data_IF_968188665509
#
_entry.id   IF_968188665509
#
_cell.length_a   1.000
_cell.length_b   1.000
_cell.length_c   1.000
_cell.angle_alpha   90.00
_cell.angle_beta   90.00
_cell.angle_gamma   90.00
#
_symmetry.space_group_name_H-M   'P 1'
#
loop_
_entity.id
_entity.type
_entity.pdbx_description
1 polymer ?
#
# COMPACT_ATOMS: atom_id res chain seq x y z
N UNK A 1 49.31 -51.81 -11.76
CA UNK A 1 50.57 -51.37 -10.34
C UNK A 1 49.66 -51.20 -9.29
N UNK A 2 48.55 -51.50 -8.55
CA UNK A 2 48.97 -52.77 -7.85
C UNK A 2 49.44 -51.70 -6.78
N UNK A 3 48.35 -51.92 -5.45
CA UNK A 3 49.22 -52.13 -4.04
C UNK A 3 47.76 -51.39 -2.63
N UNK A 4 47.14 -51.77 -2.47
CA UNK A 4 46.96 -52.56 -1.35
C UNK A 4 47.00 -51.85 0.23
N UNK A 5 45.91 -51.94 0.78
CA UNK A 5 45.98 -52.24 2.09
C UNK A 5 46.15 -50.95 3.63
N UNK A 6 45.73 -50.75 4.29
CA UNK A 6 45.17 -51.59 6.12
C UNK A 6 44.12 -50.52 6.47
N UNK A 7 43.51 -51.33 7.09
CA UNK A 7 42.37 -51.44 8.10
C UNK A 7 43.51 -51.12 8.62
N UNK A 8 42.21 -50.56 9.97
CA UNK A 8 42.83 -50.23 11.74
C UNK A 8 41.22 -49.98 12.22
N UNK A 9 40.69 -50.97 13.02
CA UNK A 9 39.98 -51.02 14.15
C UNK A 9 40.02 -50.46 14.70
N UNK A 10 39.93 -49.42 15.72
CA UNK A 10 39.94 -49.23 17.22
C UNK A 10 38.51 -49.15 17.82
N UNK A 11 37.78 -49.67 18.52
CA UNK A 11 36.77 -50.12 19.78
C UNK A 11 37.19 -49.42 20.60
N UNK A 12 36.13 -48.33 21.03
CA UNK A 12 36.37 -47.52 22.17
C UNK A 12 35.53 -48.26 23.07
N UNK A 13 35.93 -48.82 24.29
CA UNK A 13 34.99 -49.48 24.98
C UNK A 13 34.59 -47.98 26.19
N UNK A 14 33.37 -47.94 26.42
CA UNK A 14 32.51 -47.12 27.26
C UNK A 14 32.33 -47.57 28.55
N UNK A 15 32.92 -47.52 29.81
CA UNK A 15 32.77 -48.09 31.02
C UNK A 15 31.08 -47.78 31.28
N UNK A 16 30.26 -48.86 32.03
CA UNK A 16 28.71 -48.50 32.59
C UNK A 16 28.89 -47.92 33.69
N UNK A 17 28.36 -46.87 33.29
CA UNK A 17 27.98 -45.64 35.21
C UNK A 17 26.88 -46.04 35.80
N UNK A 18 26.46 -46.88 36.25
CA UNK A 18 25.22 -47.05 37.61
C UNK A 18 24.41 -45.70 37.79
N UNK A 19 23.29 -45.02 37.46
CA UNK A 19 23.69 -43.94 38.50
C UNK A 19 22.12 -43.14 37.72
N UNK A 20 20.92 -44.14 38.06
CA UNK A 20 19.57 -43.89 38.01
C UNK A 20 19.12 -42.43 38.62
N UNK A 21 19.69 -41.38 38.96
CA UNK A 21 19.17 -39.91 39.61
C UNK A 21 19.61 -38.82 38.47
N UNK A 22 20.29 -39.23 36.96
CA UNK A 22 20.34 -38.13 36.07
C UNK A 22 19.38 -37.28 35.25
N UNK A 23 18.60 -38.57 34.59
CA UNK A 23 17.43 -38.82 34.10
C UNK A 23 16.54 -38.04 33.93
N UNK A 24 16.10 -38.06 35.77
CA UNK A 24 14.82 -37.14 36.25
C UNK A 24 15.22 -35.77 36.27
N UNK A 25 16.35 -35.42 36.44
CA UNK A 25 17.08 -33.91 36.74
C UNK A 25 16.33 -33.19 35.46
N UNK A 26 17.14 -34.40 34.07
CA UNK A 26 16.98 -33.79 32.76
C UNK A 26 15.93 -33.30 31.99
N UNK A 27 14.71 -34.24 32.31
CA UNK A 27 13.39 -34.10 32.15
C UNK A 27 12.54 -32.63 32.69
N UNK A 28 13.02 -33.18 34.28
CA UNK A 28 12.46 -31.58 34.33
C UNK A 28 12.87 -30.09 33.84
N UNK A 29 13.96 -30.19 33.50
CA UNK A 29 14.50 -29.26 32.70
C UNK A 29 13.73 -29.16 31.13
N UNK A 30 13.64 -29.72 30.89
CA UNK A 30 13.42 -29.88 29.55
C UNK A 30 11.37 -29.42 29.62
N UNK A 31 11.09 -29.66 30.63
CA UNK A 31 9.46 -29.14 30.57
C UNK A 31 9.10 -28.47 31.42
N UNK A 32 10.03 -27.35 32.12
CA UNK A 32 9.52 -25.88 32.37
C UNK A 32 10.01 -25.04 31.16
N UNK A 33 11.26 -25.32 30.27
CA UNK A 33 11.24 -24.60 29.26
C UNK A 33 10.50 -24.81 28.44
N UNK A 34 9.09 -25.13 28.37
CA UNK A 34 7.64 -25.27 27.38
C UNK A 34 6.84 -24.69 28.06
N UNK A 35 7.07 -24.18 29.29
CA UNK A 35 5.71 -22.84 29.97
C UNK A 35 6.55 -21.77 29.93
N UNK A 36 7.71 -21.27 29.51
CA UNK A 36 8.04 -20.10 28.71
C UNK A 36 6.84 -20.19 27.69
N UNK A 37 5.90 -18.76 28.19
CA UNK A 37 4.81 -18.22 27.71
C UNK A 37 4.92 -17.73 26.25
N UNK A 38 4.26 -18.75 24.93
CA UNK A 38 4.24 -17.77 23.62
C UNK A 38 3.53 -16.67 24.07
N UNK A 39 3.85 -15.59 24.52
CA UNK A 39 3.26 -14.36 24.24
C UNK A 39 3.05 -14.28 22.73
N UNK A 40 1.74 -14.47 22.01
CA UNK A 40 1.84 -14.64 20.55
C UNK A 40 2.10 -12.72 20.12
N UNK A 41 2.94 -12.17 19.80
CA UNK A 41 3.49 -11.27 19.60
C UNK A 41 2.05 -10.76 18.37
N UNK A 42 1.61 -9.75 19.14
CA UNK A 42 -0.10 -9.49 18.83
C UNK A 42 0.58 -8.82 17.44
N UNK A 43 0.39 -9.84 16.09
CA UNK A 43 0.51 -9.57 14.87
C UNK A 43 0.11 -8.29 14.10
N UNK A 44 0.89 -7.48 13.53
CA UNK A 44 0.57 -6.12 13.23
C UNK A 44 -0.25 -6.08 12.30
N UNK A 45 -1.91 -5.32 12.18
CA UNK A 45 -2.51 -4.78 11.92
C UNK A 45 -2.18 -4.15 10.42
N UNK A 46 -2.87 -4.64 9.03
CA UNK A 46 -2.89 -3.45 8.07
C UNK A 46 -2.78 -2.43 8.34
N UNK A 47 -3.80 -1.51 9.14
CA UNK A 47 -4.46 0.13 9.57
C UNK A 47 -3.54 0.15 10.36
N UNK A 48 -2.49 -0.03 10.98
CA UNK A 48 -1.48 0.16 11.88
C UNK A 48 -0.09 0.27 10.64
N UNK A 49 0.29 0.23 10.14
CA UNK A 49 1.09 0.51 9.31
C UNK A 49 1.12 2.04 8.41
N UNK A 50 2.18 3.19 8.75
CA UNK A 50 2.77 3.98 8.07
C UNK A 50 2.78 3.26 6.58
N UNK A 51 2.28 3.78 5.74
CA UNK A 51 2.42 3.67 4.16
C UNK A 51 2.44 5.02 3.24
N UNK A 52 3.59 5.06 2.76
CA UNK A 52 3.58 5.79 2.10
C UNK A 52 2.82 5.65 0.43
N UNK A 53 2.33 6.69 0.04
CA UNK A 53 1.76 6.52 -1.36
C UNK A 53 2.14 7.74 -2.24
N UNK A 54 1.34 7.49 -3.47
CA UNK A 54 1.72 8.55 -4.51
C UNK A 54 0.40 8.79 -5.40
N UNK A 55 0.18 10.17 -5.18
CA UNK A 55 -1.05 10.94 -5.65
C UNK A 55 -0.90 10.85 -7.06
N UNK A 56 -1.95 10.64 -8.30
CA UNK A 56 -1.82 10.22 -9.88
C UNK A 56 -0.24 9.59 -9.93
N UNK A 57 -0.18 8.88 -9.50
CA UNK A 57 1.41 7.64 -9.63
C UNK A 57 2.03 7.76 -10.67
N UNK A 58 1.02 7.60 -11.78
CA UNK A 58 1.45 7.89 -13.24
C UNK A 58 1.75 9.01 -14.10
N UNK A 59 1.33 10.12 -13.61
CA UNK A 59 1.91 11.49 -13.89
C UNK A 59 2.68 11.95 -14.12
N UNK A 60 4.10 11.27 -13.79
CA UNK A 60 5.52 12.01 -14.20
C UNK A 60 5.71 12.36 -15.73
N UNK A 61 5.32 12.12 -16.58
CA UNK A 61 5.25 12.31 -17.50
C UNK A 61 4.26 13.53 -18.40
N UNK A 62 3.70 13.88 -17.27
CA UNK A 62 2.74 14.86 -17.76
C UNK A 62 3.16 16.60 -17.79
N UNK A 63 2.41 17.67 -18.81
CA UNK A 63 2.66 18.68 -18.91
C UNK A 63 2.74 18.93 -17.60
N UNK A 64 3.53 20.52 -17.13
CA UNK A 64 4.19 20.74 -15.76
C UNK A 64 2.49 21.31 -14.77
N UNK A 65 1.64 21.17 -15.33
CA UNK A 65 0.15 21.60 -14.77
C UNK A 65 -0.85 20.45 -14.16
N UNK A 66 -0.03 19.78 -14.92
CA UNK A 66 -0.94 17.78 -14.48
C UNK A 66 0.12 17.36 -13.63
N UNK A 67 1.50 17.49 -13.88
CA UNK A 67 2.15 16.55 -13.51
C UNK A 67 2.83 16.63 -11.70
N UNK A 68 2.68 15.22 -11.39
CA UNK A 68 2.07 15.12 -9.56
C UNK A 68 3.31 14.37 -9.85
N UNK A 69 4.06 14.01 -10.21
CA UNK A 69 5.55 13.22 -10.26
C UNK A 69 6.92 13.50 -10.76
N UNK A 70 7.83 12.88 -10.13
CA UNK A 70 9.13 12.96 -10.86
C UNK A 70 9.85 12.00 -10.98
N UNK A 71 9.33 10.86 -10.69
CA UNK A 71 9.90 9.20 -10.74
C UNK A 71 8.70 8.26 -11.83
N UNK A 72 9.42 7.39 -12.24
CA UNK A 72 8.60 6.28 -12.73
C UNK A 72 7.75 5.42 -11.61
N UNK A 73 6.63 4.46 -12.20
CA UNK A 73 6.04 3.67 -11.38
C UNK A 73 7.58 2.69 -10.54
N UNK A 74 8.30 2.03 -11.26
CA UNK A 74 9.21 1.50 -11.33
C UNK A 74 10.48 2.20 -9.80
N UNK A 75 10.58 3.31 -9.89
CA UNK A 75 11.56 3.97 -9.49
C UNK A 75 10.53 4.03 -7.62
N UNK A 76 9.31 4.24 -7.75
CA UNK A 76 8.78 4.81 -6.53
C UNK A 76 8.74 3.53 -5.83
N UNK A 77 8.35 2.14 -6.43
CA UNK A 77 8.86 1.21 -5.89
C UNK A 77 9.72 1.34 -5.04
N UNK A 78 11.23 0.97 -5.80
CA UNK A 78 12.78 1.12 -5.52
C UNK A 78 12.28 2.52 -4.09
N UNK A 79 11.73 3.02 -4.07
CA UNK A 79 12.32 4.26 -3.15
C UNK A 79 11.22 3.93 -1.95
N UNK A 80 10.38 2.63 -1.94
CA UNK A 80 9.71 1.83 -1.01
C UNK A 80 8.44 3.01 -1.17
N UNK A 81 7.84 3.43 -2.17
CA UNK A 81 6.40 3.41 -1.84
C UNK A 81 5.42 2.29 -2.38
N UNK A 82 4.47 2.08 -1.36
CA UNK A 82 3.61 1.24 -1.64
C UNK A 82 2.38 0.80 -1.97
N UNK A 83 1.47 2.03 -1.96
CA UNK A 83 0.42 2.55 -2.59
C UNK A 83 0.25 3.53 -3.49
N UNK A 84 -0.51 3.61 -4.34
CA UNK A 84 -0.61 4.25 -5.84
C UNK A 84 -2.03 4.34 -6.40
N UNK A 85 -2.05 5.51 -6.20
CA UNK A 85 -3.56 6.34 -7.09
C UNK A 85 -3.51 6.58 -8.81
N UNK A 86 -3.84 5.42 -9.10
CA UNK A 86 -3.84 5.65 -10.09
C UNK A 86 -5.19 6.10 -11.40
N UNK A 87 -5.32 6.21 -12.62
CA UNK A 87 -6.83 6.72 -12.96
C UNK A 87 -6.77 6.27 -14.57
N UNK A 88 -8.29 5.19 -14.57
CA UNK A 88 -7.62 4.58 -15.59
C UNK A 88 -8.77 5.29 -16.96
N UNK A 89 -8.89 5.10 -17.76
CA UNK A 89 -9.60 5.47 -19.17
C UNK A 89 -9.63 4.31 -20.08
N UNK A 90 -11.32 3.53 -20.33
CA UNK A 90 -11.31 2.53 -21.00
C UNK A 90 -11.11 3.01 -22.62
N UNK A 91 -10.30 2.08 -23.59
CA UNK A 91 -10.43 2.78 -25.28
C UNK A 91 -12.19 2.81 -25.24
N UNK A 92 -12.42 1.98 -25.32
CA UNK A 92 -13.84 1.67 -25.64
C UNK A 92 -14.38 1.28 -27.30
N UNK A 93 -13.16 0.57 -27.74
CA UNK A 93 -12.61 0.10 -29.22
C UNK A 93 -13.18 -1.31 -28.93
N UNK A 94 -13.27 -2.03 -27.71
CA UNK A 94 -13.82 -3.20 -27.59
C UNK A 94 -12.37 -4.20 -27.61
N UNK A 95 -11.06 -3.50 -27.84
CA UNK A 95 -9.81 -4.63 -27.14
C UNK A 95 -10.00 -4.64 -25.48
N UNK A 96 -10.71 -4.37 -24.81
CA UNK A 96 -10.62 -4.06 -23.32
C UNK A 96 -8.96 -3.49 -22.73
N UNK A 97 -8.23 -2.99 -23.30
CA UNK A 97 -7.33 -2.65 -22.72
C UNK A 97 -7.58 -0.73 -21.88
N UNK A 98 -7.16 -0.03 -21.08
CA UNK A 98 -6.95 0.61 -20.40
C UNK A 98 -5.83 1.31 -20.43
N UNK A 99 -5.56 3.01 -20.53
CA UNK A 99 -4.82 3.41 -20.65
C UNK A 99 -4.72 4.98 -18.98
N UNK A 100 -3.48 5.11 -19.01
CA UNK A 100 -3.95 6.02 -17.55
C UNK A 100 -3.70 7.40 -18.11
N UNK A 101 -4.63 7.98 -17.62
CA UNK A 101 -4.75 9.86 -17.64
C UNK A 101 -4.60 10.45 -16.69
N UNK A 102 -4.57 11.92 -16.77
CA UNK A 102 -4.72 12.77 -15.22
C UNK A 102 -5.66 13.78 -16.30
N UNK A 103 -7.05 14.22 -16.31
CA UNK A 103 -7.83 14.77 -16.47
C UNK A 103 -8.19 14.55 -17.99
N UNK A 104 -7.99 15.32 -18.84
CA UNK A 104 -8.04 14.74 -20.18
C UNK A 104 -6.50 15.14 -20.70
N UNK A 105 -5.67 14.50 -20.09
CA UNK A 105 -4.05 14.07 -20.68
C UNK A 105 -3.89 12.79 -20.38
N UNK A 106 -3.47 11.91 -21.51
CA UNK A 106 -2.95 10.99 -21.67
C UNK A 106 -1.46 10.73 -21.58
N UNK A 107 -1.08 10.05 -20.21
CA UNK A 107 0.04 9.76 -20.00
C UNK A 107 1.13 8.94 -20.62
N UNK A 108 0.55 8.23 -21.38
CA UNK A 108 1.25 7.36 -22.45
C UNK A 108 1.30 6.14 -21.90
N UNK A 109 0.88 5.01 -21.05
CA UNK A 109 0.83 4.26 -20.35
C UNK A 109 -0.49 3.82 -20.19
N UNK A 110 -0.07 2.43 -20.92
CA UNK A 110 -0.87 0.87 -20.74
C UNK A 110 -1.12 0.21 -19.63
N UNK A 111 -2.34 -0.26 -18.99
CA UNK A 111 -2.82 -0.40 -17.62
C UNK A 111 -2.26 -2.14 -17.73
N UNK A 112 -2.76 -2.21 -19.00
CA UNK A 112 -2.86 -4.11 -19.01
C UNK A 112 -1.70 -5.05 -19.24
N UNK A 113 -0.71 -4.15 -19.97
CA UNK A 113 0.23 -4.70 -20.57
C UNK A 113 1.70 -4.37 -20.15
N UNK A 114 1.45 -2.95 -19.77
CA UNK A 114 3.10 -2.56 -19.13
C UNK A 114 2.83 -2.08 -17.60
N UNK A 115 1.46 -1.63 -16.90
CA UNK A 115 1.33 -1.18 -15.60
C UNK A 115 1.20 -2.09 -14.82
N UNK A 116 0.05 -3.09 -14.75
CA UNK A 116 -0.09 -4.49 -14.09
C UNK A 116 1.30 -5.08 -14.15
N UNK A 117 1.88 -5.97 -15.44
CA UNK A 117 3.08 -6.43 -15.34
C UNK A 117 4.06 -6.08 -14.14
N UNK A 118 4.69 -4.67 -14.42
CA UNK A 118 5.29 -3.93 -13.27
C UNK A 118 5.45 -4.11 -11.94
N UNK A 119 3.88 -4.23 -11.26
CA UNK A 119 3.25 -4.94 -10.24
C UNK A 119 3.73 -6.12 -9.79
N UNK A 120 2.93 -6.89 -11.07
CA UNK A 120 4.00 -8.34 -10.28
C UNK A 120 4.48 -8.78 -10.32
N UNK A 121 6.02 -8.51 -11.45
CA UNK A 121 6.80 -8.20 -11.13
C UNK A 121 7.65 -8.17 -9.92
N UNK A 122 7.18 -6.82 -9.51
CA UNK A 122 7.77 -6.31 -8.10
C UNK A 122 7.53 -7.70 -7.19
N UNK A 123 6.20 -7.72 -6.89
CA UNK A 123 6.05 -8.89 -6.12
C UNK A 123 6.20 -10.24 -5.84
N UNK A 124 6.92 -10.83 -7.47
CA UNK A 124 7.05 -11.96 -7.66
C UNK A 124 8.46 -11.92 -6.78
N UNK A 125 9.43 -10.89 -7.19
CA UNK A 125 11.13 -10.53 -6.35
C UNK A 125 10.61 -10.66 -4.67
N UNK A 126 9.77 -10.08 -4.64
CA UNK A 126 9.58 -9.05 -3.13
C UNK A 126 8.33 -9.84 -2.70
N UNK A 127 8.06 -11.57 -2.13
CA UNK A 127 7.02 -12.07 -1.31
C UNK A 127 6.81 -11.33 -0.22
N UNK A 128 7.85 -10.60 0.60
CA UNK A 128 7.47 -10.54 1.81
C UNK A 128 6.64 -8.85 2.24
N UNK A 129 6.38 -8.57 0.17
CA UNK A 129 6.28 -6.99 0.17
C UNK A 129 4.74 -7.06 -0.15
N UNK A 130 3.85 -6.00 -0.30
CA UNK A 130 2.35 -5.94 -0.95
C UNK A 130 2.43 -4.87 -1.48
N UNK A 131 1.40 -4.58 -2.76
CA UNK A 131 0.99 -3.12 -3.66
C UNK A 131 0.17 -2.97 -3.18
N UNK A 132 -0.48 -1.69 -3.00
CA UNK A 132 -1.90 -0.65 -3.21
C UNK A 132 -2.24 -0.45 -4.35
N UNK A 133 -2.92 -0.88 -4.97
CA UNK A 133 -3.67 0.32 -6.24
C UNK A 133 -4.75 0.65 -5.60
N UNK A 134 -5.29 2.08 -5.44
CA UNK A 134 -6.03 3.05 -5.49
C UNK A 134 -6.68 3.44 -7.47
N UNK A 135 -7.83 2.94 -7.57
CA UNK A 135 -8.02 2.75 -9.13
C UNK A 135 -9.44 3.75 -9.10
N UNK A 136 -9.31 4.47 -9.94
CA UNK A 136 -10.52 5.41 -10.58
C UNK A 136 -10.71 5.66 -11.67
N UNK A 137 -11.56 5.57 -12.16
CA UNK A 137 -12.14 6.37 -13.57
C UNK A 137 -12.21 7.63 -13.59
N UNK A 138 -11.13 7.97 -15.01
CA UNK A 138 -10.59 9.44 -14.53
C UNK A 138 -11.96 10.68 -15.15
N UNK A 139 -12.16 9.80 -16.00
CA UNK A 139 -13.62 10.30 -17.01
C UNK A 139 -14.85 10.09 -16.35
N UNK A 140 -14.98 10.28 -15.18
CA UNK A 140 -15.88 9.43 -14.04
C UNK A 140 -17.48 10.32 -14.21
N UNK A 141 -17.36 11.32 -14.52
CA UNK A 141 -18.70 12.23 -14.09
C UNK A 141 -19.47 12.34 -15.26
N UNK A 142 -19.27 11.59 -16.06
CA UNK A 142 -20.50 11.73 -17.13
C UNK A 142 -20.97 10.38 -17.99
N UNK A 143 -20.93 9.46 -17.57
CA UNK A 143 -20.85 8.43 -18.64
C UNK A 143 -22.10 7.40 -18.54
N UNK A 144 -22.16 7.24 -19.60
CA UNK A 144 -23.75 6.18 -19.78
C UNK A 144 -23.37 4.60 -19.41
N UNK A 145 -24.61 3.69 -18.94
CA UNK A 145 -24.53 2.79 -18.58
C UNK A 145 -23.21 1.64 -18.99
N UNK A 146 -23.70 1.98 -20.62
CA UNK A 146 -22.52 1.23 -21.42
C UNK A 146 -21.46 1.57 -21.37
N UNK A 147 -20.99 2.78 -21.27
CA UNK A 147 -19.06 3.04 -20.79
C UNK A 147 -19.04 1.71 -19.46
N UNK A 148 -19.82 2.31 -18.30
CA UNK A 148 -19.48 1.82 -17.36
C UNK A 148 -19.51 0.78 -17.52
N UNK A 149 -20.36 -0.20 -18.12
CA UNK A 149 -20.39 -1.49 -18.69
C UNK A 149 -19.00 -2.26 -19.21
N UNK A 150 -18.29 -1.46 -20.17
CA UNK A 150 -17.11 -1.41 -20.77
C UNK A 150 -15.95 -1.33 -20.01
N UNK A 151 -16.25 -0.24 -18.91
CA UNK A 151 -14.89 -0.50 -18.34
C UNK A 151 -14.79 -0.91 -17.46
N UNK A 152 -15.88 -1.94 -16.79
CA UNK A 152 -15.83 -2.68 -15.51
C UNK A 152 -15.55 -4.11 -16.29
N UNK A 153 -16.10 -4.00 -17.44
CA UNK A 153 -15.53 -5.50 -18.34
C UNK A 153 -14.18 -5.22 -18.44
N UNK A 154 -13.36 -4.58 -18.75
CA UNK A 154 -11.90 -4.17 -19.26
C UNK A 154 -11.29 -4.39 -18.23
N UNK A 155 -11.28 -3.59 -17.02
CA UNK A 155 -10.59 -3.97 -15.81
C UNK A 155 -10.99 -5.12 -15.28
N UNK A 156 -11.99 -5.59 -15.33
CA UNK A 156 -12.37 -7.61 -14.55
C UNK A 156 -11.59 -8.15 -15.34
N UNK A 157 -11.16 -8.01 -17.15
CA UNK A 157 -10.70 -8.67 -17.59
C UNK A 157 -8.87 -8.64 -17.63
N UNK A 158 -8.33 -7.72 -17.43
CA UNK A 158 -6.79 -7.12 -16.97
C UNK A 158 -6.76 -7.88 -15.50
N UNK A 159 -7.41 -7.86 -14.25
CA UNK A 159 -7.21 -8.30 -13.32
C UNK A 159 -7.56 -10.17 -13.05
N UNK A 160 -8.29 -10.62 -13.84
CA UNK A 160 -8.75 -11.88 -14.17
C UNK A 160 -7.26 -12.79 -15.14
N UNK A 161 -6.18 -12.09 -15.63
CA UNK A 161 -5.17 -12.38 -16.00
C UNK A 161 -4.28 -13.49 -15.29
N UNK A 162 -4.33 -14.13 -15.43
CA UNK A 162 -2.96 -15.94 -14.33
C UNK A 162 -2.55 -14.74 -13.80
N UNK A 163 -1.45 -14.15 -14.26
CA UNK A 163 -0.15 -13.65 -13.79
C UNK A 163 -0.71 -12.46 -12.71
N UNK A 164 -1.63 -11.71 -12.69
CA UNK A 164 -2.22 -10.91 -12.05
C UNK A 164 -3.56 -11.53 -10.74
N UNK A 165 -4.82 -12.87 -11.55
CA UNK A 165 -5.32 -12.88 -10.05
C UNK A 165 -5.16 -14.14 -9.27
N UNK A 166 -3.78 -14.79 -9.14
CA UNK A 166 -3.07 -15.20 -8.21
C UNK A 166 -1.96 -14.36 -6.84
N UNK A 167 -2.11 -12.98 -7.13
CA UNK A 167 -1.41 -12.20 -6.71
C UNK A 167 -2.18 -11.05 -6.15
N UNK A 168 -3.82 -11.17 -6.44
CA UNK A 168 -4.78 -10.55 -5.60
C UNK A 168 -4.82 -10.89 -4.44
N UNK A 169 -4.90 -9.84 -3.58
CA UNK A 169 -5.78 -9.81 -1.88
C UNK A 169 -7.28 -10.44 -2.24
N UNK A 170 -7.65 -11.57 -2.49
CA UNK A 170 -8.91 -12.08 -2.37
C UNK A 170 -9.94 -12.04 -1.22
N UNK A 171 -9.28 -12.02 0.07
CA UNK A 171 -9.53 -11.47 1.84
C UNK A 171 -10.43 -10.69 1.57
N UNK A 172 -11.13 -10.54 3.09
CA UNK A 172 -12.22 -9.27 3.13
C UNK A 172 -10.99 -8.01 3.43
N UNK A 173 -11.19 -6.72 3.79
CA UNK A 173 -9.93 -6.07 4.00
C UNK A 173 -11.34 -5.16 5.60
N UNK A 174 -10.35 -5.65 6.40
CA UNK A 174 -11.27 -5.07 7.70
C UNK A 174 -10.33 -4.29 8.84
N UNK A 175 -10.48 -3.78 9.90
CA UNK A 175 -9.76 -3.48 10.68
C UNK A 175 -9.08 -4.28 11.40
N UNK A 176 -9.23 -5.42 11.50
CA UNK A 176 -8.05 -6.50 12.10
C UNK A 176 -7.17 -7.52 10.95
N UNK A 177 -7.43 -6.98 9.61
CA UNK A 177 -6.94 -7.67 8.28
C UNK A 177 -5.34 -7.59 9.10
N UNK A 178 -4.59 -8.50 9.18
CA UNK A 178 -3.08 -8.61 9.17
C UNK A 178 -1.98 -8.57 7.95
N UNK A 179 -1.07 -7.99 8.30
CA UNK A 179 0.11 -7.61 7.57
C UNK A 179 0.78 -8.76 6.76
N UNK A 180 0.22 -9.84 7.46
CA UNK A 180 1.15 -11.70 6.58
C UNK A 180 0.03 -12.24 5.98
N UNK A 181 -1.46 -11.15 5.98
CA UNK A 181 -2.34 -11.60 5.37
C UNK A 181 -2.06 -11.27 3.53
N UNK A 182 -1.43 -9.75 3.80
CA UNK A 182 -1.07 -9.10 2.46
C UNK A 182 0.36 -9.48 2.29
N UNK A 183 0.89 -10.14 2.81
CA UNK A 183 2.27 -10.35 2.02
C UNK A 183 2.40 -11.09 0.53
N UNK A 184 3.00 -10.89 -0.08
CA UNK A 184 3.36 -11.10 -2.06
C UNK A 184 1.72 -10.70 -2.80
N UNK A 185 1.14 -9.74 -1.84
CA UNK A 185 -0.50 -9.44 -2.52
C UNK A 185 -0.44 -7.64 -3.35
N UNK A 186 -1.38 -8.04 -4.64
CA UNK A 186 -1.98 -7.02 -4.65
C UNK A 186 -3.03 -6.05 -4.58
N UNK A 187 -3.16 -5.22 -3.45
CA UNK A 187 -4.48 -4.92 -3.02
C UNK A 187 -4.94 -3.94 -4.47
N UNK A 188 -6.45 -4.33 -4.94
CA UNK A 188 -6.96 -3.32 -5.70
C UNK A 188 -7.87 -2.69 -4.52
N UNK A 189 -8.31 -1.21 -4.41
CA UNK A 189 -9.29 0.02 -3.91
C UNK A 189 -9.75 0.15 -5.27
N UNK A 190 -11.11 0.17 -5.03
CA UNK A 190 -11.96 0.59 -6.34
C UNK A 190 -12.59 2.03 -6.02
N UNK A 191 -11.67 3.63 -6.27
CA UNK A 191 -12.75 4.96 -6.09
C UNK A 191 -14.23 4.60 -6.90
N UNK A 192 -13.93 4.17 -8.11
CA UNK A 192 -15.20 3.90 -9.08
C UNK A 192 -15.74 2.55 -8.48
N UNK A 193 -16.89 2.74 -8.45
CA UNK A 193 -17.34 1.26 -7.92
C UNK A 193 -18.05 1.00 -9.41
N UNK A 194 -17.54 -0.83 -9.73
CA UNK A 194 -17.94 -1.42 -11.08
C UNK A 194 -18.75 -2.50 -10.87
N UNK A 195 -18.96 -3.29 -11.66
CA UNK A 195 -20.66 -3.86 -11.31
C UNK A 195 -20.20 -4.85 -10.31
N UNK A 196 -21.03 -5.57 -9.61
CA UNK A 196 -20.80 -6.27 -8.40
C UNK A 196 -20.14 -7.80 -8.48
N UNK A 197 -20.47 -8.31 -9.79
CA UNK A 197 -19.42 -9.44 -9.62
C UNK A 197 -17.82 -9.37 -9.71
N UNK A 198 -17.71 -8.74 -9.22
CA UNK A 198 -16.20 -8.80 -8.92
C UNK A 198 -15.82 -8.37 -7.23
N UNK A 199 -15.36 -9.23 -6.65
CA UNK A 199 -15.67 -9.48 -5.18
C UNK A 199 -14.17 -8.08 -4.61
N UNK A 200 -13.92 -6.75 -5.18
CA UNK A 200 -13.03 -6.11 -4.60
C UNK A 200 -13.73 -4.63 -3.73
N UNK A 201 -13.13 -4.24 -2.71
CA UNK A 201 -13.83 -3.19 -2.21
C UNK A 201 -13.54 -1.99 -3.07
N UNK A 202 -14.58 -1.39 -2.70
CA UNK A 202 -14.90 0.07 -3.28
C UNK A 202 -15.15 1.12 -2.30
N UNK A 203 -14.60 2.48 -2.04
CA UNK A 203 -15.26 3.34 -1.28
C UNK A 203 -16.51 4.25 -2.12
N UNK A 204 -17.53 3.81 -0.72
CA UNK A 204 -18.56 4.51 -0.74
C UNK A 204 -18.95 5.82 -0.19
N UNK A 205 -19.07 7.05 -0.53
CA UNK A 205 -19.58 8.13 0.51
C UNK A 205 -18.29 8.78 -0.01
N UNK A 206 -16.93 8.71 -1.20
CA UNK A 206 -16.09 9.61 -1.43
C UNK A 206 -16.82 10.98 -1.81
N UNK A 207 -15.85 11.88 -0.99
CA UNK A 207 -16.31 13.21 -1.08
C UNK A 207 -15.25 13.92 -1.56
N UNK A 208 -15.59 15.03 -2.82
CA UNK A 208 -14.30 15.97 -3.08
C UNK A 208 -14.01 17.20 -2.53
N UNK A 209 -12.83 17.59 -2.36
CA UNK A 209 -11.93 18.55 -1.59
C UNK A 209 -12.47 18.80 -0.32
N UNK A 210 -12.37 17.75 0.27
CA UNK A 210 -13.08 18.06 1.77
C UNK A 210 -12.28 17.04 2.59
N UNK A 211 -11.97 17.10 3.89
CA UNK A 211 -12.10 15.89 4.99
C UNK A 211 -13.50 15.16 5.40
N UNK A 212 -13.31 14.13 5.20
CA UNK A 212 -14.21 13.33 5.41
C UNK A 212 -14.03 11.63 6.12
N UNK A 213 -15.14 11.12 6.06
CA UNK A 213 -15.20 9.99 6.75
C UNK A 213 -16.00 8.95 5.73
N UNK A 214 -15.16 7.78 4.98
CA UNK A 214 -15.51 6.90 3.92
C UNK A 214 -16.06 5.20 4.43
N UNK A 215 -16.61 4.90 3.51
CA UNK A 215 -16.93 3.62 3.61
C UNK A 215 -15.82 2.53 2.85
N UNK A 216 -14.97 1.54 2.89
CA UNK A 216 -14.37 0.43 2.51
C UNK A 216 -15.16 -0.35 2.29
N UNK A 217 -16.11 -1.04 1.27
CA UNK A 217 -17.01 -1.66 1.50
C UNK A 217 -16.62 -3.19 0.88
N UNK A 218 -16.41 -3.96 0.97
CA UNK A 218 -16.33 -5.37 0.56
C UNK A 218 -17.19 -5.74 -0.12
N UNK A 219 -17.69 -5.99 -1.38
CA UNK A 219 -18.99 -7.02 -1.87
C UNK A 219 -19.04 -8.26 -1.11
N UNK A 220 -18.29 -8.73 -0.93
CA UNK A 220 -17.98 -10.24 -0.46
C UNK A 220 -18.39 -10.17 1.17
N UNK A 221 -18.40 -9.29 1.51
CA UNK A 221 -18.78 -8.81 3.19
C UNK A 221 -17.55 -8.28 3.76
N UNK A 222 -18.04 -7.36 5.05
CA UNK A 222 -17.14 -6.64 5.63
C UNK A 222 -17.42 -5.19 4.86
N UNK A 223 -16.92 -4.17 6.53
CA UNK A 223 -17.10 -2.58 5.56
C UNK A 223 -15.57 -2.29 7.06
N UNK A 224 -14.76 -1.34 5.96
CA UNK A 224 -13.77 -0.53 6.73
C UNK A 224 -14.18 1.02 6.41
N UNK A 225 -13.83 1.57 8.24
CA UNK A 225 -13.91 3.10 8.21
C UNK A 225 -12.86 3.45 7.67
N UNK A 226 -12.76 4.32 6.79
CA UNK A 226 -11.79 5.43 6.38
C UNK A 226 -12.13 6.89 6.75
N UNK A 227 -10.90 7.44 7.62
CA UNK A 227 -10.88 8.82 7.39
C UNK A 227 -9.80 9.44 6.13
N UNK A 228 -10.53 10.39 5.36
CA UNK A 228 -9.66 10.62 4.06
C UNK A 228 -9.63 11.96 4.38
N UNK A 229 -8.53 12.64 4.29
CA UNK A 229 -7.97 14.19 4.13
C UNK A 229 -7.88 14.37 2.50
N UNK A 230 -8.69 14.89 1.54
CA UNK A 230 -8.50 14.97 0.53
C UNK A 230 -8.95 16.89 -0.23
N UNK A 231 -8.22 17.31 0.94
CA UNK A 231 -8.88 19.12 0.79
C UNK A 231 -7.90 19.57 -0.45
N UNK A 232 -7.84 19.80 -1.80
CA UNK A 232 -6.88 19.57 -2.50
C UNK A 232 -6.94 20.91 -3.44
N UNK A 233 -8.26 21.95 -3.39
CA UNK A 233 -7.79 23.07 -3.90
C UNK A 233 -7.51 23.69 -3.03
N UNK A 234 -6.26 24.61 -2.95
CA UNK A 234 -5.38 25.61 -3.00
C UNK A 234 -5.60 26.72 -3.06
N UNK A 235 -6.51 27.65 -2.07
CA UNK A 235 -6.97 29.06 -2.18
C UNK A 235 -5.52 30.24 -2.17
N UNK A 236 -4.85 29.80 -0.95
CA UNK A 236 -3.66 30.91 -1.10
C UNK A 236 -2.32 30.21 -1.76
N UNK A 237 -2.23 30.51 -3.13
CA UNK A 237 -0.99 30.00 -3.45
C UNK A 237 0.55 29.98 -3.25
N UNK A 238 0.83 31.48 -1.75
CA UNK A 238 2.03 31.49 -1.50
C UNK A 238 2.60 30.77 0.11
N UNK A 239 1.44 30.90 0.56
CA UNK A 239 1.97 30.04 2.00
C UNK A 239 1.01 28.78 2.63
N UNK A 240 -0.42 28.27 1.56
CA UNK A 240 -0.95 26.95 1.31
C UNK A 240 -1.99 26.84 3.34
N UNK A 241 -2.29 28.05 3.75
CA UNK A 241 -2.68 28.11 5.02
C UNK A 241 -3.68 26.86 5.50
N UNK A 242 -4.75 27.05 4.06
CA UNK A 242 -5.68 26.07 4.20
C UNK A 242 -5.21 24.58 4.24
N UNK A 243 -5.06 24.38 3.06
CA UNK A 243 -4.34 23.09 3.11
C UNK A 243 -2.90 22.37 4.36
N UNK A 244 -2.79 23.47 5.22
CA UNK A 244 -1.99 23.09 6.33
C UNK A 244 -2.59 22.71 7.52
N UNK A 245 -3.60 23.41 6.99
CA UNK A 245 -4.89 23.19 8.35
C UNK A 245 -5.52 22.01 8.10
N UNK A 246 -5.85 21.41 7.35
CA UNK A 246 -6.42 20.73 6.89
C UNK A 246 -5.59 19.03 7.36
N UNK A 247 -4.35 19.25 6.61
CA UNK A 247 -3.74 17.94 7.11
C UNK A 247 -3.29 17.80 8.34
N UNK A 248 -3.12 19.33 9.55
CA UNK A 248 -2.99 19.07 10.98
C UNK A 248 -4.08 18.40 11.57
N UNK A 249 -5.49 19.23 10.88
CA UNK A 249 -6.80 18.63 11.56
C UNK A 249 -7.24 16.98 11.48
N UNK A 250 -6.83 16.38 10.38
CA UNK A 250 -6.80 15.23 9.77
C UNK A 250 -5.71 14.57 10.45
N UNK A 251 -4.56 14.58 10.88
CA UNK A 251 -3.88 13.66 11.42
C UNK A 251 -3.78 13.89 13.05
N UNK A 252 -4.28 14.87 13.33
CA UNK A 252 -4.75 14.80 15.05
C UNK A 252 -6.39 13.74 15.25
N UNK A 253 -7.02 13.57 14.08
CA UNK A 253 -8.62 12.91 14.21
C UNK A 253 -8.16 11.24 13.58
N UNK A 254 -6.95 11.42 12.81
CA UNK A 254 -6.18 9.99 12.88
C UNK A 254 -5.65 9.33 14.30
N UNK A 255 -5.03 10.59 15.04
CA UNK A 255 -4.52 9.67 16.41
C UNK A 255 -5.72 9.55 17.39
N UNK A 256 -6.96 10.30 16.98
CA UNK A 256 -8.30 10.01 18.13
C UNK A 256 -9.26 8.29 17.60
N UNK A 257 -8.76 8.41 15.90
CA UNK A 257 -9.58 6.85 14.93
C UNK A 257 -8.63 5.66 14.87
N UNK A 258 -7.84 5.15 15.53
CA UNK A 258 -7.69 4.29 15.64
C UNK A 258 -8.24 2.92 15.41
N UNK A 259 -9.57 3.25 14.71
CA UNK A 259 -10.12 2.37 13.89
C UNK A 259 -10.68 2.22 12.55
N UNK A 260 -10.27 3.52 12.14
CA UNK A 260 -10.23 3.64 10.72
C UNK A 260 -9.16 3.74 9.81
N UNK A 261 -8.70 3.59 9.17
CA UNK A 261 -7.85 3.52 8.16
C UNK A 261 -7.43 4.83 7.63
N UNK A 262 -6.55 5.48 7.90
CA UNK A 262 -6.03 6.80 7.43
C UNK A 262 -5.57 7.31 6.36
N UNK A 263 -6.05 8.05 5.03
CA UNK A 263 -5.94 8.22 3.95
C UNK A 263 -5.70 9.68 3.81
N UNK A 264 -4.37 10.20 3.62
CA UNK A 264 -4.19 11.60 3.68
C UNK A 264 -3.34 12.03 2.31
N UNK A 265 -4.05 13.15 1.81
CA UNK A 265 -3.22 13.25 0.74
C UNK A 265 -2.28 14.29 0.89
N UNK A 266 -1.27 14.53 0.91
CA UNK A 266 -0.14 15.54 0.72
C UNK A 266 -0.30 16.57 -0.60
N UNK A 267 -0.88 15.85 -1.62
CA UNK A 267 -0.94 16.60 -2.72
C UNK A 267 -1.98 17.89 -2.79
N UNK A 268 -2.18 18.55 -4.16
CA UNK A 268 -3.24 19.55 -4.15
C UNK A 268 -2.91 20.63 -5.16
N UNK A 269 -3.73 21.46 -5.95
CA UNK A 269 -3.74 22.11 -6.91
C UNK A 269 -4.70 23.30 -6.90
N UNK A 270 -5.10 23.86 -7.59
CA UNK A 270 -5.70 25.42 -7.66
C UNK A 270 -4.88 26.26 -8.93
N UNK A 271 -4.92 27.67 -8.14
CA UNK A 271 -4.16 28.59 -8.75
C UNK A 271 -2.49 28.61 -9.35
N UNK A 272 -2.03 27.05 -8.72
CA UNK A 272 -0.76 26.59 -8.64
C UNK A 272 -0.63 25.13 -9.26
N UNK A 273 0.82 24.99 -9.84
CA UNK A 273 0.86 23.48 -9.90
C UNK A 273 1.21 22.65 -8.87
N UNK A 274 1.25 21.52 -9.40
CA UNK A 274 1.11 20.37 -8.09
C UNK A 274 2.44 20.28 -7.78
N UNK A 275 3.64 20.41 -8.28
CA UNK A 275 5.30 20.88 -7.68
C UNK A 275 5.31 22.00 -6.75
N UNK A 276 4.55 23.25 -6.96
CA UNK A 276 4.65 23.98 -5.93
C UNK A 276 4.01 23.63 -4.76
N UNK A 277 2.73 22.84 -4.82
CA UNK A 277 2.16 22.34 -3.80
C UNK A 277 3.46 21.42 -3.06
N UNK A 278 3.83 20.63 -3.62
CA UNK A 278 5.01 19.51 -3.24
C UNK A 278 6.22 20.70 -2.27
N UNK A 279 6.28 21.42 -3.04
CA UNK A 279 7.62 22.31 -2.70
C UNK A 279 7.41 22.94 -1.08
N UNK A 280 6.06 23.34 -0.75
CA UNK A 280 5.64 23.68 0.41
C UNK A 280 4.80 22.57 1.59
N UNK A 281 3.62 21.74 1.11
CA UNK A 281 3.08 20.37 1.82
C UNK A 281 4.13 19.47 2.21
N UNK A 282 5.10 19.21 1.14
CA UNK A 282 5.75 17.85 1.64
C UNK A 282 6.77 18.19 2.77
N UNK A 283 7.50 19.46 2.94
CA UNK A 283 8.22 20.01 3.81
C UNK A 283 7.28 20.00 5.10
N UNK A 284 6.21 20.67 5.41
CA UNK A 284 5.02 20.81 5.98
C UNK A 284 4.73 19.23 6.56
N UNK A 285 4.67 18.25 5.89
CA UNK A 285 3.71 17.13 6.21
C UNK A 285 4.97 16.40 7.14
N UNK A 286 6.29 16.28 6.14
CA UNK A 286 7.30 15.96 7.18
C UNK A 286 7.58 16.43 8.80
N UNK A 287 7.74 17.37 8.93
CA UNK A 287 7.71 18.50 10.25
C UNK A 287 6.37 18.06 10.82
N UNK A 288 5.15 17.73 10.48
CA UNK A 288 4.09 17.43 11.39
C UNK A 288 3.95 16.07 12.33
N UNK A 289 4.61 15.10 10.80
CA UNK A 289 5.07 13.73 11.30
C UNK A 289 5.86 13.38 12.61
N UNK A 290 7.26 14.11 12.27
CA UNK A 290 8.38 14.67 12.96
C UNK A 290 8.13 14.74 14.44
N UNK A 291 6.87 15.31 14.31
CA UNK A 291 6.80 16.15 15.82
C UNK A 291 5.83 15.15 16.80
N UNK A 292 5.32 14.07 16.21
CA UNK A 292 4.48 12.99 16.96
C UNK A 292 4.98 12.08 17.67
N UNK A 293 4.86 11.66 19.21
CA UNK A 293 5.45 10.84 19.41
C UNK A 293 5.05 9.27 18.81
N UNK A 294 3.96 8.91 17.76
CA UNK A 294 4.20 7.99 17.44
C UNK A 294 2.77 8.25 15.66
N UNK A 295 3.23 7.97 14.57
CA UNK A 295 2.63 8.29 13.20
C UNK A 295 1.03 7.48 13.40
N UNK A 296 0.42 8.18 13.13
CA UNK A 296 -0.75 7.79 12.81
C UNK A 296 -0.72 6.54 11.99
N UNK A 297 -1.02 4.98 11.95
CA UNK A 297 -1.91 4.19 10.46
C UNK A 297 -2.38 5.02 9.92
N UNK A 298 -1.95 4.34 8.72
CA UNK A 298 -2.77 4.88 7.09
C UNK A 298 -2.05 5.03 6.15
N UNK A 299 -2.36 5.79 4.93
CA UNK A 299 -1.32 6.01 3.56
C UNK A 299 -1.46 7.34 3.15
N UNK A 300 -0.32 7.70 3.58
CA UNK A 300 0.30 9.10 3.18
C UNK A 300 0.77 9.48 1.79
N UNK A 301 -0.72 9.88 0.93
CA UNK A 301 0.00 10.02 -0.60
C UNK A 301 0.83 11.41 -1.12
N UNK A 302 1.88 11.19 -1.35
CA UNK A 302 2.80 12.46 -1.41
C UNK A 302 2.72 12.53 -3.30
N UNK A 303 2.62 13.63 -3.72
CA UNK A 303 3.04 14.59 -4.83
C UNK A 303 4.80 14.15 -5.13
N UNK A 304 5.72 14.41 -6.01
CA UNK A 304 6.95 14.42 -6.32
C UNK A 304 7.85 13.88 -5.78
N UNK A 305 7.60 12.16 -5.72
CA UNK A 305 8.22 11.64 -4.35
C UNK A 305 9.63 11.17 -4.31
N UNK A 306 10.30 11.68 -5.51
CA UNK A 306 11.94 11.92 -5.58
C UNK A 306 12.37 13.26 -4.63
N UNK A 307 11.83 13.86 -4.19
CA UNK A 307 12.09 15.21 -3.81
C UNK A 307 12.44 14.98 -1.75
N UNK A 308 13.49 15.34 -1.81
CA UNK A 308 14.26 14.81 -0.36
C UNK A 308 13.41 14.96 0.85
N UNK A 309 12.18 15.79 0.66
CA UNK A 309 11.26 15.64 1.81
C UNK A 309 9.76 14.90 1.78
N UNK A 310 9.66 14.36 0.66
CA UNK A 310 8.75 13.34 0.53
C UNK A 310 9.77 11.57 0.84
N UNK A 311 10.99 11.88 0.71
CA UNK A 311 11.61 10.65 1.42
C UNK A 311 11.99 11.02 2.59
N UNK A 312 12.19 12.00 3.27
CA UNK A 312 12.01 11.96 4.70
C UNK A 312 10.88 11.40 4.99
N UNK A 313 9.61 11.24 4.40
CA UNK A 313 8.35 11.03 5.15
C UNK A 313 8.35 9.66 4.91
N UNK A 314 8.66 9.22 4.09
CA UNK A 314 9.25 7.67 3.60
C UNK A 314 9.91 7.04 5.07
N UNK A 315 11.19 7.58 5.01
CA UNK A 315 12.05 7.43 6.16
C UNK A 315 11.62 6.98 7.43
N UNK A 316 10.50 8.22 8.02
CA UNK A 316 9.88 8.20 9.03
C UNK A 316 8.69 7.52 9.01
N UNK A 317 8.07 6.88 8.27
CA UNK A 317 6.74 6.13 7.79
C UNK A 317 7.69 4.45 8.63
N UNK A 318 8.87 4.02 7.81
CA UNK A 318 9.78 2.82 7.70
C UNK A 318 10.01 2.83 9.11
N UNK A 319 10.46 3.95 9.70
CA UNK A 319 10.99 3.39 11.22
C UNK A 319 9.90 3.66 12.75
N UNK A 320 8.67 4.10 11.84
CA UNK A 320 7.60 3.60 12.59
C UNK A 320 7.41 2.14 12.62
N UNK A 321 7.23 1.63 11.24
CA UNK A 321 6.73 0.10 10.70
C UNK A 321 7.75 -0.70 11.78
N UNK A 322 9.19 0.10 11.43
CA UNK A 322 10.26 -0.99 11.99
C UNK A 322 9.61 -1.34 13.85
N UNK A 323 8.80 -0.77 14.36
CA UNK A 323 8.67 -0.87 15.53
C UNK A 323 7.57 -1.25 16.04
N UNK A 324 6.94 -1.48 15.08
CA UNK A 324 5.41 -2.36 15.50
C UNK A 324 5.57 -3.76 14.82
#
# INVERSE_FOLDING_TARGET
MVFLYLSMRNAIIFPQVKGGLTLTLLTLLLTLSMIGGCGRATETRLIDLAIVGTHDAAAFSASPQLRCQDLTLEEQLEVGVRAFDLRLVDRYDGSGYMDLYHGEESLGLEFTEEVLPLFTQFLNAHPDEFVILSLRKEDDERHSQEEMKAYSESLRRALERPEVARLLYRGQLTRETKVSEVRGKLLILLRTRIDEDVCLPYFDGFQDDTTFVARLVNPCGGTLYLLVEDEYIVSNTFDMSDKKTALKRALDLADQRTDHWAFIYLSGTGDTTPQRVAEVINPFGNYLLSKRASIPGGIYFVDFAGMPEARAIMTLCKKKNSKT
#
